data_IF_556814345688
#
_entry.id   IF_556814345688
#
_cell.length_a   1.000
_cell.length_b   1.000
_cell.length_c   1.000
_cell.angle_alpha   90.00
_cell.angle_beta   90.00
_cell.angle_gamma   90.00
#
_symmetry.space_group_name_H-M   'P 1'
#
loop_
_entity.id
_entity.type
_entity.pdbx_description
1 polymer ?
#
# COMPACT_ATOMS: atom_id res chain seq x y z
N UNK A 1 -8.08 17.66 4.73
CA UNK A 1 -7.21 18.27 5.65
C UNK A 1 -6.53 17.05 7.21
N UNK A 2 -5.27 17.17 7.09
CA UNK A 2 -4.93 15.87 7.98
C UNK A 2 -4.37 16.79 9.24
N UNK A 3 -4.71 15.59 10.18
CA UNK A 3 -4.54 16.65 11.55
C UNK A 3 -3.37 14.67 12.92
N UNK A 4 -3.06 15.05 13.73
CA UNK A 4 -2.67 14.52 14.75
C UNK A 4 -3.48 14.14 15.88
N UNK A 5 -3.42 13.11 16.05
CA UNK A 5 -3.98 13.06 17.92
C UNK A 5 -3.08 12.16 18.57
N UNK A 6 -2.51 12.22 19.73
CA UNK A 6 -1.85 11.62 21.06
C UNK A 6 -2.76 10.90 21.92
N UNK A 7 -3.49 9.52 22.03
CA UNK A 7 -3.93 8.90 23.09
C UNK A 7 -3.32 8.24 24.23
N UNK A 8 -3.22 8.56 25.51
CA UNK A 8 -2.83 8.00 26.13
C UNK A 8 -2.91 6.87 27.38
N UNK A 9 -4.47 7.26 27.66
CA UNK A 9 -5.43 6.41 28.84
C UNK A 9 -6.50 5.60 27.98
N UNK A 10 -7.13 6.15 27.11
CA UNK A 10 -8.56 5.49 26.67
C UNK A 10 -8.95 6.36 25.00
N UNK A 11 -8.81 5.10 23.96
CA UNK A 11 -9.30 5.57 22.98
C UNK A 11 -10.47 5.77 22.38
N UNK A 12 -11.49 5.39 23.04
CA UNK A 12 -12.68 5.35 23.06
C UNK A 12 -13.19 6.59 23.51
N UNK A 13 -12.42 7.21 25.05
CA UNK A 13 -12.66 8.23 25.06
C UNK A 13 -12.38 9.56 24.64
N UNK A 14 -10.85 9.29 23.97
CA UNK A 14 -10.27 10.40 23.20
C UNK A 14 -11.25 10.13 21.62
N UNK A 15 -11.69 9.30 21.30
CA UNK A 15 -12.32 9.45 19.87
C UNK A 15 -13.18 9.96 19.67
N UNK A 16 -14.35 10.58 20.25
CA UNK A 16 -15.31 11.63 20.60
C UNK A 16 -14.80 12.93 21.14
N UNK A 17 -13.67 12.99 21.52
CA UNK A 17 -12.76 14.46 21.43
C UNK A 17 -12.05 14.52 20.21
N UNK A 18 -11.91 13.16 19.52
CA UNK A 18 -11.16 13.77 17.85
C UNK A 18 -11.93 13.93 16.73
N UNK A 19 -13.53 13.69 17.17
CA UNK A 19 -14.54 13.93 15.90
C UNK A 19 -14.43 12.24 15.29
N UNK A 20 -13.89 10.86 15.93
CA UNK A 20 -13.90 9.64 15.72
C UNK A 20 -14.95 8.92 16.24
N UNK A 21 -15.45 7.85 15.30
CA UNK A 21 -16.91 7.73 15.21
C UNK A 21 -16.43 6.38 16.67
N UNK A 22 -17.32 5.55 16.97
CA UNK A 22 -17.06 4.71 18.07
C UNK A 22 -16.53 2.99 16.95
N UNK A 23 -17.26 3.00 16.13
CA UNK A 23 -16.53 2.04 14.71
C UNK A 23 -15.37 2.20 14.41
N UNK A 24 -14.68 3.02 13.96
CA UNK A 24 -13.33 3.60 14.23
C UNK A 24 -11.91 3.28 15.04
N UNK A 25 -12.77 3.04 16.24
CA UNK A 25 -11.59 2.68 17.11
C UNK A 25 -11.62 1.31 17.53
N UNK A 26 -13.01 0.45 17.39
CA UNK A 26 -13.25 -0.89 17.34
C UNK A 26 -12.68 -1.61 16.33
N UNK A 27 -12.32 -0.76 15.01
CA UNK A 27 -11.29 -1.45 13.99
C UNK A 27 -10.00 -0.78 14.14
N UNK A 28 -9.62 -0.28 14.73
CA UNK A 28 -8.35 -0.11 15.48
C UNK A 28 -7.67 -1.05 16.74
N UNK A 29 -8.85 -1.43 17.10
CA UNK A 29 -9.10 -2.26 18.30
C UNK A 29 -8.44 -4.04 17.38
N UNK A 30 -8.95 -3.79 16.38
CA UNK A 30 -9.38 -5.09 15.89
C UNK A 30 -7.96 -5.40 14.99
N UNK A 31 -7.03 -4.39 14.48
CA UNK A 31 -5.91 -4.12 13.76
C UNK A 31 -4.14 -4.00 14.59
N UNK A 32 -4.97 -4.12 16.09
CA UNK A 32 -3.65 -4.44 16.89
C UNK A 32 -3.77 -5.93 17.48
N UNK A 33 -2.06 -6.46 17.72
CA UNK A 33 -1.92 -7.87 18.56
C UNK A 33 -3.25 -8.07 19.53
N UNK A 34 -3.56 -8.69 19.64
CA UNK A 34 -4.55 -8.96 20.60
C UNK A 34 -4.07 -9.35 22.01
N UNK A 35 -3.02 -9.20 22.40
CA UNK A 35 -2.53 -8.76 23.34
C UNK A 35 -2.45 -7.08 24.12
N UNK A 36 -2.85 -5.88 23.84
CA UNK A 36 -3.10 -5.04 23.56
C UNK A 36 -4.34 -4.71 24.00
N UNK A 37 -4.83 -3.58 24.97
CA UNK A 37 -6.49 -2.82 24.57
C UNK A 37 -6.54 -1.41 24.87
N UNK A 38 -6.78 -1.24 23.42
CA UNK A 38 -7.67 0.66 23.52
C UNK A 38 -8.47 1.23 24.57
N UNK A 39 -8.83 0.11 24.80
CA UNK A 39 -9.34 0.38 26.23
C UNK A 39 -8.95 1.33 27.41
N UNK A 40 -7.63 0.73 27.46
CA UNK A 40 -6.91 0.63 29.00
C UNK A 40 -5.24 0.87 28.61
N UNK A 41 -5.25 1.65 27.98
CA UNK A 41 -3.50 1.71 27.82
C UNK A 41 -2.88 1.86 29.26
N UNK A 42 -2.37 1.16 29.57
CA UNK A 42 -0.69 1.16 30.45
C UNK A 42 -0.18 2.46 30.14
N UNK A 43 0.88 2.86 31.46
CA UNK A 43 1.28 4.01 31.72
C UNK A 43 2.57 4.17 30.40
N UNK A 44 3.45 2.96 29.52
CA UNK A 44 4.12 3.36 28.65
C UNK A 44 3.65 3.05 27.65
N UNK A 45 2.51 3.06 27.54
CA UNK A 45 1.55 2.90 26.07
C UNK A 45 1.12 4.08 25.96
N UNK A 46 0.97 4.24 24.24
CA UNK A 46 0.40 5.46 23.77
C UNK A 46 -0.03 4.73 22.15
N UNK A 47 -1.24 5.53 21.67
CA UNK A 47 -1.34 5.53 20.90
C UNK A 47 -1.39 7.05 19.89
N UNK A 48 -0.88 6.96 18.63
CA UNK A 48 -0.79 8.27 18.18
C UNK A 48 -1.44 7.78 16.71
N UNK A 49 -2.50 8.93 16.05
CA UNK A 49 -3.34 8.99 15.12
C UNK A 49 -3.10 9.92 14.11
N UNK A 50 -3.55 9.66 12.67
CA UNK A 50 -3.04 10.44 11.63
C UNK A 50 -4.51 10.42 11.42
N UNK A 51 -5.32 11.50 11.42
CA UNK A 51 -6.78 11.58 11.17
C UNK A 51 -7.10 12.27 9.73
N UNK A 52 -7.77 12.10 8.73
CA UNK A 52 -8.09 12.62 7.57
C UNK A 52 -9.54 13.13 7.80
N UNK A 53 -9.51 14.22 7.44
CA UNK A 53 -11.11 15.04 8.02
C UNK A 53 -11.78 15.59 6.84
N UNK A 54 -12.95 14.56 6.65
CA UNK A 54 -13.45 14.89 5.22
C UNK A 54 -15.15 15.06 5.84
N UNK A 55 -15.94 16.07 5.06
CA UNK A 55 -17.36 17.09 5.52
C UNK A 55 -17.58 16.78 7.11
N UNK A 56 -16.53 17.09 7.88
CA UNK A 56 -17.01 16.93 9.71
C UNK A 56 -16.66 15.63 10.36
N UNK A 57 -16.68 14.81 9.17
CA UNK A 57 -16.11 13.42 9.57
C UNK A 57 -14.52 13.44 9.80
N UNK A 58 -14.17 12.66 11.02
CA UNK A 58 -12.62 11.95 11.38
C UNK A 58 -12.46 10.99 11.34
N UNK A 59 -11.21 10.00 10.08
CA UNK A 59 -11.36 8.54 9.67
C UNK A 59 -9.84 8.82 10.26
N UNK A 60 -9.35 7.36 11.43
CA UNK A 60 -8.21 7.48 11.16
C UNK A 60 -7.41 6.70 9.96
N UNK A 61 -6.61 7.01 9.81
CA UNK A 61 -5.73 6.82 8.05
C UNK A 61 -4.26 6.06 8.30
N UNK A 62 -4.21 6.60 9.57
CA UNK A 62 -2.55 5.58 10.01
C UNK A 62 -2.55 5.54 11.45
N UNK A 63 -1.73 5.11 12.00
CA UNK A 63 -1.40 5.12 13.47
C UNK A 63 -0.17 4.10 14.25
N UNK A 64 0.56 5.44 15.06
CA UNK A 64 1.74 4.41 16.11
C UNK A 64 1.47 4.03 16.97
N UNK A 65 1.77 2.22 17.46
CA UNK A 65 1.15 2.13 18.85
C UNK A 65 3.20 1.86 19.52
N UNK A 66 2.70 2.43 20.62
CA UNK A 66 4.03 2.76 21.32
C UNK A 66 3.65 1.62 22.60
N UNK A 67 4.52 0.53 23.24
CA UNK A 67 4.74 -0.19 24.50
C UNK A 67 5.93 -0.42 24.67
N UNK A 68 6.75 0.42 25.59
CA UNK A 68 7.87 -0.01 26.11
C UNK A 68 9.00 0.41 24.80
N UNK A 69 9.72 -0.67 24.36
CA UNK A 69 10.58 -0.98 22.98
C UNK A 69 9.81 -1.43 22.17
N UNK A 70 8.80 -2.11 22.41
CA UNK A 70 7.39 -2.17 20.98
C UNK A 70 6.90 -1.09 19.85
N UNK A 71 7.06 -0.91 19.25
CA UNK A 71 6.09 -0.10 18.09
C UNK A 71 6.02 -1.10 16.99
N UNK A 72 4.81 -0.52 16.72
CA UNK A 72 3.68 -0.99 15.97
C UNK A 72 3.17 0.35 15.12
N UNK A 73 3.47 0.47 13.84
CA UNK A 73 3.02 1.12 13.15
C UNK A 73 1.63 0.45 12.08
N UNK A 74 0.69 1.12 11.56
CA UNK A 74 -0.37 0.65 10.75
C UNK A 74 -0.92 1.47 10.01
N UNK A 75 -1.45 1.03 8.65
CA UNK A 75 -1.65 1.88 7.72
C UNK A 75 -2.84 1.85 7.21
N UNK A 76 -3.93 2.57 7.07
CA UNK A 76 -5.35 1.98 6.56
C UNK A 76 -5.14 1.58 5.02
N UNK A 77 -5.93 0.14 4.70
CA UNK A 77 -5.91 0.12 3.98
C UNK A 77 -7.12 -0.03 3.32
N UNK A 78 -8.08 -0.29 4.01
CA UNK A 78 -9.72 -0.40 3.29
C UNK A 78 -10.61 0.17 4.82
N UNK A 79 -11.91 0.37 4.39
CA UNK A 79 -12.92 0.63 5.48
C UNK A 79 -12.64 0.01 6.90
N UNK A 80 -12.40 -0.93 7.10
CA UNK A 80 -11.99 -2.28 7.84
C UNK A 80 -10.92 -2.95 8.32
N UNK A 81 -9.74 -2.29 7.73
CA UNK A 81 -8.40 -3.15 7.92
C UNK A 81 -7.06 -2.24 7.82
N UNK A 82 -6.27 -2.33 8.89
CA UNK A 82 -5.13 -1.68 8.58
C UNK A 82 -3.57 -2.83 8.39
N UNK A 83 -2.93 -2.19 8.08
CA UNK A 83 -1.59 -3.43 7.65
C UNK A 83 -0.39 -2.74 8.50
N UNK A 84 -0.09 -3.20 9.48
CA UNK A 84 1.05 -3.14 9.90
C UNK A 84 2.74 -3.10 8.98
N UNK A 85 3.15 -1.56 9.33
CA UNK A 85 4.20 -1.55 8.64
C UNK A 85 5.80 -2.03 9.68
N UNK A 86 5.69 -1.73 10.78
CA UNK A 86 6.83 -2.93 11.60
C UNK A 86 7.21 -4.42 11.40
N UNK A 87 6.35 -4.95 10.41
CA UNK A 87 6.88 -6.32 9.94
C UNK A 87 7.65 -6.09 8.92
N UNK A 88 8.24 -5.12 8.47
CA UNK A 88 8.49 -4.84 7.36
C UNK A 88 9.98 -4.35 7.52
N UNK A 89 10.47 -3.72 8.60
CA UNK A 89 11.22 -3.26 9.34
C UNK A 89 12.33 -4.65 9.25
N UNK A 90 13.60 -4.25 8.15
CA UNK A 90 14.46 -5.43 7.55
C UNK A 90 14.02 -6.20 6.43
N UNK A 91 13.17 -5.36 5.87
CA UNK A 91 12.86 -6.40 4.32
C UNK A 91 12.59 -5.22 3.14
N UNK A 92 13.71 -5.49 2.18
CA UNK A 92 14.13 -3.88 1.49
C UNK A 92 12.64 -3.49 0.83
N UNK A 93 12.48 -2.29 0.12
CA UNK A 93 11.67 -1.81 -0.71
C UNK A 93 10.62 -2.84 -1.14
N UNK A 94 9.15 -2.69 -0.84
CA UNK A 94 8.40 -2.90 -0.97
C UNK A 94 7.63 -2.40 -2.51
N UNK A 95 7.75 -1.50 -2.71
CA UNK A 95 7.75 -0.70 -4.15
C UNK A 95 8.74 -0.89 -5.16
N UNK A 96 8.23 -0.84 -6.58
CA UNK A 96 8.44 -1.77 -7.77
C UNK A 96 9.75 -0.64 -8.27
N UNK A 97 11.29 -1.42 -8.09
CA UNK A 97 12.50 -0.54 -8.55
C UNK A 97 12.36 -0.21 -9.95
N UNK A 98 12.51 1.12 -10.45
CA UNK A 98 11.87 2.05 -11.42
C UNK A 98 13.32 1.92 -11.84
N UNK A 99 13.12 1.58 -13.52
CA UNK A 99 14.58 1.77 -14.50
C UNK A 99 14.63 3.49 -14.60
N UNK A 100 15.72 3.55 -15.21
CA UNK A 100 15.85 5.29 -14.91
C UNK A 100 14.72 5.72 -16.34
N UNK A 101 14.80 5.35 -17.15
CA UNK A 101 13.64 5.08 -17.85
C UNK A 101 12.12 5.33 -18.10
N UNK A 102 12.07 4.99 -16.75
CA UNK A 102 10.27 4.75 -16.77
C UNK A 102 9.94 5.79 -15.71
N UNK A 103 8.45 6.32 -15.62
CA UNK A 103 8.18 7.35 -14.96
C UNK A 103 6.89 6.87 -14.22
N UNK A 104 6.19 7.03 -12.82
CA UNK A 104 5.14 7.20 -12.54
C UNK A 104 4.03 7.74 -13.63
N UNK A 105 3.06 7.09 -14.21
CA UNK A 105 1.86 7.54 -15.30
C UNK A 105 0.39 7.65 -14.12
N UNK A 106 0.55 7.06 -13.08
CA UNK A 106 -0.81 7.27 -12.62
C UNK A 106 -0.75 6.03 -11.09
N UNK A 107 -0.90 7.23 -10.53
CA UNK A 107 -0.79 6.57 -8.49
C UNK A 107 -1.97 5.34 -8.22
N UNK A 108 -1.72 4.82 -6.98
CA UNK A 108 -2.76 4.05 -6.08
C UNK A 108 -3.59 5.21 -6.40
N UNK A 109 -5.10 5.29 -6.19
CA UNK A 109 -5.94 5.70 -5.88
C UNK A 109 -7.57 5.10 -5.94
N UNK A 110 -7.55 4.84 -4.48
CA UNK A 110 -9.28 4.08 -4.28
C UNK A 110 -10.39 4.03 -4.54
N UNK A 111 -10.38 5.91 -4.85
CA UNK A 111 -11.58 6.88 -4.47
C UNK A 111 -11.60 7.65 -6.51
N UNK A 112 -10.37 7.27 -7.11
CA UNK A 112 -10.40 6.77 -8.73
C UNK A 112 -12.03 7.49 -9.64
N UNK A 113 -12.68 8.61 -9.41
CA UNK A 113 -13.39 9.12 -10.16
C UNK A 113 -13.52 8.85 -11.72
N UNK A 114 -14.32 8.15 -12.75
CA UNK A 114 -14.64 8.50 -14.20
C UNK A 114 -15.60 9.73 -13.86
N UNK A 115 -14.76 10.37 -14.82
CA UNK A 115 -15.18 11.77 -15.17
C UNK A 115 -16.53 11.90 -16.05
N UNK A 116 -16.88 10.77 -16.55
CA UNK A 116 -17.91 10.56 -17.38
C UNK A 116 -18.80 9.71 -16.78
N UNK A 117 -18.95 9.04 -16.19
CA UNK A 117 -19.90 7.99 -15.34
C UNK A 117 -20.05 8.22 -13.97
N UNK A 118 -19.25 9.25 -13.69
CA UNK A 118 -19.47 9.70 -12.05
C UNK A 118 -19.42 8.62 -11.18
N UNK A 119 -18.77 7.62 -11.51
CA UNK A 119 -18.71 6.18 -10.67
C UNK A 119 -17.29 6.06 -10.25
N UNK A 120 -17.21 5.44 -9.33
CA UNK A 120 -15.83 5.26 -8.37
C UNK A 120 -15.06 4.16 -8.90
N UNK A 121 -13.95 3.95 -9.79
CA UNK A 121 -13.38 2.88 -10.63
C UNK A 121 -11.91 2.58 -9.93
N UNK A 122 -11.98 2.01 -8.86
CA UNK A 122 -10.29 2.12 -7.71
C UNK A 122 -8.71 1.85 -9.18
N UNK A 123 -8.18 2.61 -8.82
CA UNK A 123 -6.61 1.96 -9.17
C UNK A 123 -6.13 1.69 -8.77
N UNK A 124 -5.90 0.44 -8.69
CA UNK A 124 -5.63 -0.99 -7.18
C UNK A 124 -3.98 -0.97 -6.91
N UNK A 125 -3.12 -0.36 -8.01
CA UNK A 125 -2.03 -0.23 -8.01
C UNK A 125 -1.25 1.05 -8.75
N UNK A 126 0.19 0.95 -9.16
CA UNK A 126 0.43 2.22 -10.05
C UNK A 126 0.83 1.38 -11.27
N UNK A 127 1.18 3.13 -11.91
CA UNK A 127 1.26 2.83 -13.65
C UNK A 127 2.39 3.53 -13.81
N UNK A 128 3.51 2.81 -14.41
CA UNK A 128 4.94 3.05 -14.42
C UNK A 128 4.39 3.03 -16.00
N UNK A 129 5.27 4.37 -16.91
CA UNK A 129 5.09 4.16 -18.84
C UNK A 129 6.26 3.75 -18.50
N UNK A 130 6.41 3.25 -19.48
CA UNK A 130 7.82 2.40 -19.79
C UNK A 130 8.04 1.68 -21.21
N UNK A 131 9.03 1.61 -22.11
CA UNK A 131 8.90 1.06 -23.00
C UNK A 131 8.38 -0.42 -23.05
N UNK A 132 7.72 -1.19 -24.22
CA UNK A 132 7.64 -2.36 -24.27
C UNK A 132 9.19 -3.14 -24.27
N UNK A 133 9.02 -4.35 -23.62
CA UNK A 133 10.18 -5.11 -23.72
C UNK A 133 10.84 -4.74 -22.76
N UNK A 134 11.13 -4.01 -21.78
CA UNK A 134 11.37 -3.94 -20.50
C UNK A 134 11.42 -4.90 -19.67
N UNK A 135 12.78 -4.78 -18.95
CA UNK A 135 12.73 -6.32 -17.71
C UNK A 135 11.93 -5.70 -16.77
N UNK A 136 11.41 -7.19 -16.74
CA UNK A 136 10.39 -6.85 -15.43
C UNK A 136 11.07 -8.18 -14.02
N UNK A 137 10.76 -7.44 -12.77
CA UNK A 137 11.78 -8.35 -11.82
C UNK A 137 10.80 -8.71 -10.89
N UNK A 138 10.95 -9.43 -9.77
CA UNK A 138 10.33 -9.90 -8.40
C UNK A 138 10.64 -8.79 -7.51
N UNK A 139 9.72 -8.00 -7.07
CA UNK A 139 9.78 -7.71 -5.52
C UNK A 139 10.48 -7.89 -4.45
N UNK A 140 9.64 -9.48 -4.75
CA UNK A 140 9.50 -10.31 -3.12
C UNK A 140 10.14 -11.78 -3.81
N UNK A 141 10.76 -12.16 -2.48
CA UNK A 141 10.77 -13.48 -2.37
C UNK A 141 9.46 -14.36 -2.48
N UNK A 142 9.66 -15.36 -3.48
CA UNK A 142 8.18 -15.87 -3.36
C UNK A 142 7.99 -17.16 -4.23
N UNK A 143 6.76 -17.75 -4.40
CA UNK A 143 5.83 -18.80 -5.63
C UNK A 143 5.27 -17.81 -6.79
N UNK A 144 5.59 -18.28 -7.83
CA UNK A 144 4.58 -17.46 -8.54
C UNK A 144 3.27 -18.43 -8.80
N UNK A 145 2.37 -17.77 -8.37
CA UNK A 145 0.79 -18.55 -8.07
C UNK A 145 0.04 -18.18 -9.21
N UNK A 146 0.10 -16.84 -10.18
CA UNK A 146 -0.32 -17.00 -11.74
C UNK A 146 0.67 -16.32 -12.62
N UNK A 147 0.26 -17.05 -13.55
CA UNK A 147 1.44 -16.84 -14.55
C UNK A 147 0.74 -16.83 -15.87
N UNK A 148 -0.81 -16.18 -16.15
CA UNK A 148 -1.54 -16.59 -17.69
C UNK A 148 -2.03 -14.73 -18.37
N UNK A 149 -2.81 -15.31 -19.12
CA UNK A 149 -3.58 -14.21 -19.66
C UNK A 149 -4.92 -14.13 -19.22
N UNK A 150 -4.90 -12.64 -19.25
CA UNK A 150 -6.60 -12.28 -19.14
C UNK A 150 -7.26 -11.19 -19.97
N UNK A 151 -8.20 -11.20 -20.11
CA UNK A 151 -8.67 -10.05 -21.48
C UNK A 151 -8.26 -8.16 -20.82
N UNK A 152 -9.12 -8.53 -19.56
CA UNK A 152 -8.76 -6.51 -18.55
C UNK A 152 -6.89 -6.63 -18.08
N UNK A 153 -6.29 -7.49 -17.53
CA UNK A 153 -5.44 -7.60 -17.06
C UNK A 153 -3.87 -7.85 -18.19
N UNK A 154 -4.46 -8.20 -19.64
CA UNK A 154 -3.17 -8.92 -20.28
C UNK A 154 -2.50 -10.15 -19.72
N UNK A 155 -1.36 -10.17 -20.54
CA UNK A 155 -1.16 -11.21 -19.58
C UNK A 155 -0.21 -10.39 -18.21
N UNK A 156 -0.26 -11.35 -17.33
CA UNK A 156 0.39 -10.93 -15.92
C UNK A 156 0.83 -12.03 -15.07
N UNK A 157 1.83 -11.84 -13.99
CA UNK A 157 2.45 -12.43 -13.30
C UNK A 157 1.85 -11.80 -11.44
N UNK A 158 1.55 -13.21 -10.51
CA UNK A 158 1.47 -12.80 -9.42
C UNK A 158 2.40 -13.38 -8.85
N UNK A 159 3.27 -12.98 -7.92
CA UNK A 159 3.89 -14.12 -6.73
C UNK A 159 3.54 -13.69 -5.20
N UNK A 160 3.52 -14.59 -4.99
CA UNK A 160 3.03 -14.85 -3.28
C UNK A 160 4.31 -15.09 -2.37
N UNK A 161 4.53 -14.14 -1.38
CA UNK A 161 5.77 -14.33 -0.56
C UNK A 161 5.20 -14.56 0.56
N UNK A 162 6.04 -14.26 2.17
CA UNK A 162 5.41 -14.65 3.01
C UNK A 162 4.38 -13.88 3.90
N UNK A 163 3.66 -13.85 4.80
CA UNK A 163 2.46 -13.37 5.69
C UNK A 163 1.62 -12.34 4.71
N UNK A 164 1.25 -13.13 3.87
CA UNK A 164 -0.14 -12.42 2.58
C UNK A 164 0.27 -11.54 1.87
N UNK A 165 1.74 -10.98 1.74
CA UNK A 165 2.40 -10.36 0.72
C UNK A 165 2.16 -10.79 -0.17
N UNK A 166 1.58 -10.03 -1.52
CA UNK A 166 1.65 -10.64 -3.10
C UNK A 166 2.07 -9.56 -3.80
N UNK A 167 2.25 -9.47 -4.71
CA UNK A 167 2.76 -8.55 -5.93
C UNK A 167 2.14 -9.26 -7.41
N UNK A 168 1.64 -8.03 -8.24
CA UNK A 168 1.04 -8.50 -9.68
C UNK A 168 2.09 -7.57 -10.37
N UNK A 169 2.50 -7.90 -11.50
CA UNK A 169 2.72 -7.46 -12.57
C UNK A 169 1.73 -7.66 -14.03
N UNK A 170 0.90 -6.59 -14.38
CA UNK A 170 0.17 -6.37 -15.38
C UNK A 170 0.81 -6.16 -16.77
N UNK A 171 -0.06 -5.99 -17.88
CA UNK A 171 -0.04 -5.74 -18.84
C UNK A 171 1.26 -6.49 -20.10
N UNK A 172 1.68 -7.11 -19.49
CA UNK A 172 3.20 -7.95 -20.17
C UNK A 172 2.98 -8.28 -21.37
N UNK A 173 4.31 -7.77 -22.01
CA UNK A 173 4.33 -8.32 -23.60
C UNK A 173 4.66 -10.01 -23.42
N UNK A 174 5.50 -10.45 -22.72
CA UNK A 174 5.69 -11.69 -22.34
C UNK A 174 5.87 -12.19 -20.75
N UNK A 175 5.64 -13.49 -20.39
CA UNK A 175 5.94 -13.90 -19.45
C UNK A 175 7.08 -14.58 -19.45
N UNK A 176 8.39 -14.62 -18.86
CA UNK A 176 9.23 -15.60 -18.84
C UNK A 176 9.54 -16.81 -17.52
N UNK A 177 8.11 -16.70 -16.79
CA UNK A 177 7.96 -17.78 -15.19
C UNK A 177 7.07 -18.61 -15.62
N UNK A 178 7.03 -19.59 -15.00
CA UNK A 178 5.70 -20.64 -14.93
C UNK A 178 4.99 -20.49 -13.97
N UNK A 179 3.80 -21.05 -13.45
CA UNK A 179 3.00 -21.15 -11.87
C UNK A 179 3.72 -22.20 -11.49
N UNK A 180 3.68 -21.92 -10.12
CA UNK A 180 4.52 -22.82 -9.52
C UNK A 180 5.87 -22.64 -9.01
N UNK A 181 7.12 -21.78 -9.96
CA UNK A 181 8.00 -21.91 -9.75
C UNK A 181 8.73 -20.85 -8.51
N UNK A 182 9.66 -21.00 -7.86
CA UNK A 182 9.87 -20.45 -7.12
C UNK A 182 11.14 -19.25 -7.39
N UNK A 183 10.46 -17.65 -6.88
CA UNK A 183 11.58 -16.89 -7.70
C UNK A 183 12.19 -15.72 -6.45
N UNK A 184 13.19 -15.47 -6.32
CA UNK A 184 13.96 -14.33 -5.16
C UNK A 184 13.74 -12.57 -5.89
N UNK A 185 13.95 -11.88 -5.16
CA UNK A 185 13.85 -10.60 -5.36
C UNK A 185 14.95 -10.38 -6.22
N UNK A 186 14.41 -9.69 -7.26
CA UNK A 186 15.11 -9.13 -8.44
C UNK A 186 15.86 -10.34 -9.10
N UNK A 187 14.70 -11.37 -9.68
CA UNK A 187 14.70 -12.28 -10.41
C UNK A 187 14.09 -11.74 -11.87
N UNK A 188 13.94 -12.16 -12.93
CA UNK A 188 13.59 -11.45 -13.60
C UNK A 188 12.14 -12.25 -14.28
N UNK A 189 11.08 -12.17 -14.32
CA UNK A 189 9.59 -12.51 -14.51
C UNK A 189 9.06 -12.31 -15.50
N UNK A 190 8.83 -11.34 -16.16
CA UNK A 190 8.47 -10.89 -17.64
C UNK A 190 9.53 -10.10 -18.18
N UNK A 191 8.29 -9.72 -19.43
CA UNK A 191 8.95 -8.20 -19.92
C UNK A 191 7.31 -7.28 -20.04
N UNK A 192 7.61 -6.50 -20.07
CA UNK A 192 6.59 -5.35 -20.11
C UNK A 192 6.17 -4.93 -21.12
N UNK A 193 4.77 -4.26 -21.61
CA UNK A 193 4.37 -4.92 -22.60
C UNK A 193 3.09 -3.22 -22.40
N UNK A 194 1.77 -4.18 -23.14
CA UNK A 194 0.57 -3.11 -23.97
C UNK A 194 -0.84 -3.89 -23.45
N UNK A 195 -0.89 -5.41 -23.27
CA UNK A 195 -1.46 -6.03 -23.43
C UNK A 195 -2.60 -6.08 -22.53
N UNK A 196 -4.29 -6.67 -22.57
CA UNK A 196 -5.53 -6.45 -22.46
C UNK A 196 -5.86 -5.01 -22.43
N UNK A 197 -6.52 -4.75 -21.36
CA UNK A 197 -7.17 -3.09 -20.99
C UNK A 197 -6.12 -2.43 -21.43
N UNK A 198 -5.49 -1.95 -21.78
CA UNK A 198 -3.96 -0.85 -21.34
C UNK A 198 -4.41 0.17 -22.33
N UNK A 199 -3.65 1.68 -22.12
CA UNK A 199 -3.77 3.06 -23.17
C UNK A 199 -2.20 3.24 -23.76
N UNK A 200 -1.69 2.28 -23.35
CA UNK A 200 -0.04 2.52 -24.04
C UNK A 200 0.62 1.58 -23.18
N UNK A 201 1.99 1.55 -23.52
CA UNK A 201 2.96 1.16 -23.06
C UNK A 201 3.51 0.92 -21.63
N UNK A 202 3.02 0.61 -20.43
CA UNK A 202 3.42 0.86 -19.09
C UNK A 202 3.75 -0.31 -18.41
N UNK A 203 3.99 -0.57 -16.88
CA UNK A 203 3.88 -2.13 -16.40
C UNK A 203 2.37 -1.22 -15.10
N UNK A 204 1.73 -1.85 -15.15
CA UNK A 204 0.66 -1.85 -14.14
C UNK A 204 1.11 -2.79 -12.77
N UNK A 205 1.53 -2.10 -11.25
CA UNK A 205 2.31 -2.83 -10.66
C UNK A 205 1.06 -2.84 -9.23
N UNK A 206 0.95 -4.17 -8.50
CA UNK A 206 0.03 -3.59 -7.33
C UNK A 206 0.56 -4.68 -6.06
N UNK A 207 1.02 -3.99 -4.92
CA UNK A 207 0.99 -4.52 -4.23
C UNK A 207 -0.04 -5.15 -3.16
N UNK A 208 -0.26 -6.10 -2.57
CA UNK A 208 -1.33 -6.46 -2.05
C UNK A 208 -1.34 -6.89 -1.34
N UNK A 209 -1.98 -7.14 -0.27
CA UNK A 209 -1.35 -7.83 1.49
C UNK A 209 -2.79 -8.00 2.17
N UNK A 210 -2.62 -8.75 2.48
CA UNK A 210 -3.69 -10.08 3.06
C UNK A 210 -5.02 -9.50 1.97
N UNK A 211 -5.01 -9.56 0.80
CA UNK A 211 -5.87 -9.47 -0.41
C UNK A 211 -6.50 -8.14 -0.60
N UNK A 212 -5.62 -7.30 -0.06
CA UNK A 212 -6.48 -5.97 -0.37
C UNK A 212 -4.91 -4.91 -0.83
N UNK A 213 -5.23 -4.48 -1.57
CA UNK A 213 -4.42 -3.78 -2.59
C UNK A 213 -4.06 -3.02 -2.00
N UNK A 214 -2.82 -1.96 -2.02
CA UNK A 214 -2.28 -1.42 -1.06
C UNK A 214 -0.85 -0.13 -2.23
N UNK A 215 -1.37 1.40 -1.80
CA UNK A 215 0.09 2.28 -2.38
C UNK A 215 1.24 1.68 -1.87
N UNK A 216 1.84 1.28 -3.03
CA UNK A 216 3.45 0.68 -2.73
C UNK A 216 4.60 1.91 -2.57
N UNK A 217 4.22 3.04 -3.21
CA UNK A 217 5.22 4.16 -2.69
C UNK A 217 4.87 4.39 -1.30
N UNK A 218 4.08 3.76 -0.46
CA UNK A 218 4.41 4.04 0.83
C UNK A 218 5.51 2.91 1.39
N UNK A 219 6.13 2.54 0.57
CA UNK A 219 7.01 1.26 1.21
C UNK A 219 8.50 1.14 0.41
N UNK A 220 8.71 2.80 -0.53
CA UNK A 220 9.57 3.02 -0.79
C UNK A 220 10.90 3.63 0.40
N UNK A 221 12.12 2.90 -0.26
CA UNK A 221 12.95 3.64 1.01
C UNK A 221 13.32 5.15 0.75
N UNK A 222 13.69 5.79 0.05
CA UNK A 222 13.82 7.16 -0.52
C UNK A 222 12.99 7.83 -1.26
N UNK A 223 12.61 9.48 -1.05
CA UNK A 223 12.20 10.27 -2.16
C UNK A 223 12.14 10.30 -3.41
N UNK A 224 11.57 10.38 -4.15
CA UNK A 224 11.89 10.48 -5.56
C UNK A 224 13.00 11.79 -5.83
N UNK A 225 13.78 11.75 -6.38
CA UNK A 225 14.68 12.93 -6.50
C UNK A 225 13.73 14.15 -7.63
N UNK A 226 13.63 13.09 -8.67
CA UNK A 226 12.95 13.93 -10.06
C UNK A 226 12.08 13.12 -10.00
N UNK A 227 10.62 14.22 -10.73
CA UNK A 227 9.39 13.80 -10.36
C UNK A 227 8.23 14.26 -10.11
N UNK A 228 7.69 15.48 -10.08
CA UNK A 228 6.66 16.58 -9.38
C UNK A 228 5.43 15.47 -8.46
N UNK A 229 5.11 14.69 -10.19
CA UNK A 229 4.14 13.62 -10.00
C UNK A 229 4.43 12.46 -8.47
N UNK A 230 5.37 11.79 -8.89
CA UNK A 230 5.72 10.69 -8.03
C UNK A 230 6.57 11.32 -6.24
N UNK A 231 7.18 12.55 -6.35
CA UNK A 231 7.47 13.28 -5.33
C UNK A 231 5.52 13.37 -4.11
N UNK A 232 4.73 13.95 -5.50
CA UNK A 232 3.33 14.18 -4.87
C UNK A 232 2.46 12.84 -4.33
N UNK A 233 2.88 12.01 -4.98
CA UNK A 233 2.25 10.58 -4.87
C UNK A 233 3.03 10.01 -3.54
N UNK A 234 4.14 9.94 -3.29
CA UNK A 234 5.27 9.75 -2.82
C UNK A 234 4.57 10.47 -1.26
N UNK A 235 4.76 11.41 -1.67
CA UNK A 235 4.39 12.40 -0.04
C UNK A 235 2.80 11.95 0.34
N UNK A 236 2.08 11.80 -0.16
CA UNK A 236 0.70 11.25 0.04
C UNK A 236 0.96 10.31 0.42
N UNK A 237 1.46 9.16 -0.28
CA UNK A 237 1.77 8.25 0.94
C UNK A 237 2.62 7.88 2.01
N UNK A 238 3.06 9.09 2.41
CA UNK A 238 4.16 9.04 3.51
C UNK A 238 3.60 10.10 4.36
N UNK A 239 2.77 10.83 4.03
CA UNK A 239 2.06 12.07 4.94
C UNK A 239 1.64 11.37 5.75
N UNK A 240 1.62 10.25 6.04
CA UNK A 240 1.44 9.44 7.93
C UNK A 240 2.50 9.56 8.78
N UNK A 241 3.64 9.01 8.13
CA UNK A 241 4.91 9.13 9.26
C UNK A 241 5.53 10.02 9.02
N UNK A 242 5.21 11.36 8.26
CA UNK A 242 5.85 12.79 9.14
C UNK A 242 4.91 13.04 10.24
N UNK A 243 3.50 12.80 10.26
CA UNK A 243 2.65 12.71 11.41
C UNK A 243 2.83 11.82 12.72
N UNK A 244 3.33 10.86 12.44
CA UNK A 244 3.91 9.55 13.32
C UNK A 244 5.40 9.65 14.29
N UNK A 245 5.94 10.38 13.27
CA UNK A 245 7.51 10.90 14.10
C UNK A 245 6.82 12.20 15.38
#
# INVERSE_FOLDING_TARGET
>A
MYSTDVVKENAYLSATRSGLESNEIATLQRSLPSRFNLRHLKKNESLKLVLQKKAGKSRVVAYKFTSGSFNYTAYRISDKKFYNLSDTSGKGSLDYPLPATARLSSPFNPARLNPVSGKVSPHNGIDYSMPMNTKIVSVIDGKITRAEYNSTMGYFVEVTGKAGVKTRYLHLNKILVTKGARVTRGDAIALSGNSGRSSGPHLHYELVINNNPVNSLAFRTAAPADNKLEQHAFAHARDYERYLD
#
